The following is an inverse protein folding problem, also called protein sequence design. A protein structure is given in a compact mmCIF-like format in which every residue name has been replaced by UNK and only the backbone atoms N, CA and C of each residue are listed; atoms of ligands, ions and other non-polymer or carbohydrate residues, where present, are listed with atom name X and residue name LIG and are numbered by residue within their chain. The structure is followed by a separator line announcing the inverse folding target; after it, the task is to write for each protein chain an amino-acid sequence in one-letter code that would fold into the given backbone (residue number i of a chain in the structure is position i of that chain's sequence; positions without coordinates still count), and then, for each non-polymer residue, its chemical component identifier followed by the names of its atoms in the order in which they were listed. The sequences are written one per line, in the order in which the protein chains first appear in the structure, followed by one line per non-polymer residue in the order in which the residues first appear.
data_IF_050197001049
#
_entry.id   IF_050197001049
#
_cell.length_a   1.000
_cell.length_b   1.000
_cell.length_c   1.000
_cell.angle_alpha   90.00
_cell.angle_beta   90.00
_cell.angle_gamma   90.00
#
_symmetry.space_group_name_H-M   'P 1'
#
loop_
_entity.id
_entity.type
_entity.pdbx_description
1 polymer ?
#
# COMPACT_ATOMS: atom_id res chain seq x y z
N UNK A 1 -13.45 1.35 13.83
CA UNK A 1 -12.59 -0.09 12.79
C UNK A 1 -12.66 0.56 11.19
N UNK A 2 -11.47 0.42 10.79
CA UNK A 2 -11.36 0.98 9.51
C UNK A 2 -12.36 -0.35 8.58
N UNK A 3 -12.27 0.63 6.94
CA UNK A 3 -13.10 0.21 6.60
C UNK A 3 -12.35 -0.65 5.39
N UNK A 4 -12.13 -2.02 5.57
CA UNK A 4 -11.03 -2.52 4.75
C UNK A 4 -11.37 -2.58 3.29
N UNK A 5 -12.50 -2.76 3.21
CA UNK A 5 -13.50 -2.75 1.85
C UNK A 5 -13.18 -1.91 0.76
N UNK A 6 -13.57 -0.47 1.47
CA UNK A 6 -12.97 0.37 0.86
C UNK A 6 -11.96 0.91 0.49
N UNK A 7 -10.56 0.27 1.58
CA UNK A 7 -9.43 0.71 1.46
C UNK A 7 -8.72 -0.30 0.49
N UNK A 8 -9.37 -1.42 0.46
CA UNK A 8 -8.88 -2.26 -1.21
C UNK A 8 -9.57 -1.91 -2.10
N UNK A 9 -10.63 -1.24 -2.42
CA UNK A 9 -11.26 -0.52 -3.35
C UNK A 9 -10.24 0.38 -3.91
N UNK A 10 -9.88 1.42 -3.21
CA UNK A 10 -9.17 2.47 -3.18
C UNK A 10 -7.67 2.08 -3.65
N UNK A 11 -7.12 0.87 -3.18
CA UNK A 11 -5.76 0.95 -3.46
C UNK A 11 -5.84 0.09 -4.50
N UNK A 12 -6.77 -0.92 -4.81
CA UNK A 12 -6.80 -1.48 -6.50
C UNK A 12 -7.09 -0.02 -7.31
N UNK A 13 -7.28 1.34 -7.50
CA UNK A 13 -7.99 1.86 -8.16
C UNK A 13 -6.58 3.09 -8.27
N UNK A 14 -5.89 3.26 -7.24
CA UNK A 14 -4.56 3.64 -7.61
C UNK A 14 -3.80 2.83 -8.28
N UNK A 15 -3.37 1.69 -8.31
CA UNK A 15 -2.71 0.36 -9.13
C UNK A 15 -3.14 0.78 -10.36
N UNK A 16 -4.25 0.90 -10.90
CA UNK A 16 -4.89 1.13 -12.16
C UNK A 16 -4.36 1.72 -13.34
N UNK A 17 -4.02 1.42 -14.67
CA UNK A 17 -3.51 1.99 -15.64
C UNK A 17 -5.21 2.72 -16.12
N UNK A 18 -5.08 4.18 -15.83
CA UNK A 18 -5.80 5.35 -15.73
C UNK A 18 -6.35 5.20 -17.52
N UNK A 19 -4.77 4.94 -18.48
CA UNK A 19 -5.46 4.85 -19.67
C UNK A 19 -6.02 3.75 -20.25
N UNK A 20 -5.37 2.63 -19.62
CA UNK A 20 -5.78 1.06 -19.96
C UNK A 20 -6.41 0.09 -18.29
N UNK A 21 -7.49 0.54 -17.85
CA UNK A 21 -8.21 0.30 -17.15
C UNK A 21 -8.37 -1.44 -16.88
N UNK A 22 -7.92 -1.43 -16.03
CA UNK A 22 -7.58 -3.50 -15.88
C UNK A 22 -6.83 -4.37 -16.85
N UNK A 23 -6.11 -3.40 -17.62
CA UNK A 23 -5.04 -4.10 -18.24
C UNK A 23 -4.00 -5.17 -17.80
N UNK A 24 -3.41 -6.16 -18.28
CA UNK A 24 -2.62 -6.83 -17.99
C UNK A 24 -1.28 -6.63 -18.98
N UNK A 25 -0.11 -5.93 -18.17
CA UNK A 25 1.18 -5.44 -19.33
C UNK A 25 2.58 -6.17 -18.55
N UNK A 26 3.12 -6.67 -19.55
CA UNK A 26 4.76 -6.74 -19.29
C UNK A 26 5.50 -5.51 -19.49
N UNK A 27 5.93 -5.14 -18.64
CA UNK A 27 6.83 -4.01 -18.44
C UNK A 27 8.48 -3.81 -18.71
N UNK A 28 8.71 -5.32 -19.64
CA UNK A 28 9.86 -5.27 -19.56
C UNK A 28 11.24 -5.47 -18.95
N UNK A 29 10.73 -5.24 -17.72
CA UNK A 29 11.72 -5.49 -16.41
C UNK A 29 12.23 -7.13 -16.00
N UNK A 30 11.55 -7.88 -16.94
CA UNK A 30 11.97 -9.41 -16.01
C UNK A 30 10.98 -9.86 -14.99
N UNK A 31 9.90 -8.67 -14.28
CA UNK A 31 9.08 -9.09 -13.44
C UNK A 31 7.91 -10.08 -13.79
N UNK A 32 7.28 -10.14 -15.35
CA UNK A 32 6.90 -10.62 -16.20
C UNK A 32 5.47 -9.60 -16.12
N UNK A 33 4.17 -10.68 -15.91
CA UNK A 33 2.91 -9.98 -16.17
C UNK A 33 2.74 -8.62 -15.41
N UNK A 34 2.43 -7.06 -15.34
CA UNK A 34 1.60 -6.28 -13.73
C UNK A 34 0.33 -6.36 -14.17
N UNK A 35 -0.78 -6.76 -13.44
CA UNK A 35 -2.03 -6.67 -13.33
C UNK A 35 -2.66 -5.40 -12.47
N UNK A 36 -3.17 -4.32 -11.85
CA UNK A 36 -3.70 -3.79 -10.88
C UNK A 36 -2.71 -3.59 -9.74
N UNK A 37 -1.72 -3.32 -10.23
CA UNK A 37 -0.30 -3.07 -9.33
C UNK A 37 0.09 -4.65 -8.84
N UNK A 38 -0.72 -6.04 -9.08
CA UNK A 38 0.16 -7.00 -8.81
C UNK A 38 0.83 -8.30 -9.58
N UNK A 39 1.84 -8.37 -9.81
CA UNK A 39 3.21 -8.80 -10.09
C UNK A 39 3.41 -9.88 -10.46
N UNK A 40 3.36 -10.60 -11.58
CA UNK A 40 3.18 -12.18 -11.38
C UNK A 40 4.43 -12.50 -11.29
N UNK A 41 5.99 -12.08 -11.14
CA UNK A 41 6.72 -13.13 -10.28
C UNK A 41 6.82 -12.76 -8.80
N UNK A 42 5.99 -12.49 -8.08
CA UNK A 42 6.09 -12.94 -6.81
C UNK A 42 4.47 -12.98 -6.46
N UNK A 43 3.34 -13.46 -7.24
CA UNK A 43 2.05 -13.11 -6.81
C UNK A 43 1.60 -14.13 -7.67
N UNK A 44 2.28 -14.60 -8.52
CA UNK A 44 1.38 -15.98 -9.36
C UNK A 44 0.34 -16.44 -8.42
N UNK A 45 0.85 -17.41 -7.58
CA UNK A 45 0.19 -18.29 -6.36
C UNK A 45 -0.76 -17.56 -5.65
N UNK A 46 -0.80 -16.15 -5.93
CA UNK A 46 -1.75 -15.94 -5.01
C UNK A 46 -3.00 -15.32 -5.51
N UNK A 47 -3.16 -15.36 -6.94
CA UNK A 47 -4.42 -14.60 -7.57
C UNK A 47 -4.83 -16.10 -9.01
N UNK A 48 -5.60 -16.65 -9.38
CA UNK A 48 -5.72 -17.67 -10.01
C UNK A 48 -5.40 -17.24 -11.56
N UNK A 49 -4.92 -18.94 -11.80
CA UNK A 49 -4.14 -18.80 -12.87
C UNK A 49 -4.30 -17.93 -14.48
N UNK A 50 -5.38 -17.62 -14.59
CA UNK A 50 -5.61 -16.56 -15.64
C UNK A 50 -5.86 -15.38 -15.32
N UNK A 51 -5.65 -14.94 -14.23
CA UNK A 51 -5.51 -13.42 -13.46
C UNK A 51 -4.94 -12.32 -14.51
N UNK A 52 -3.33 -12.88 -15.20
CA UNK A 52 -2.56 -12.31 -15.71
C UNK A 52 -2.98 -12.39 -17.18
N UNK A 53 -3.63 -13.31 -17.80
CA UNK A 53 -3.88 -13.92 -19.29
C UNK A 53 -5.36 -13.22 -19.91
N UNK A 54 -6.11 -14.35 -19.45
CA UNK A 54 -7.35 -14.23 -20.08
C UNK A 54 -8.78 -13.75 -18.75
N UNK A 55 -8.42 -13.40 -17.68
CA UNK A 55 -9.59 -13.17 -17.22
C UNK A 55 -10.16 -11.97 -17.31
N UNK A 56 -11.92 -11.38 -17.32
CA UNK A 56 -12.33 -10.57 -17.69
C UNK A 56 -12.26 -9.62 -16.91
N UNK A 57 -11.88 -8.05 -17.13
CA UNK A 57 -11.70 -7.56 -16.49
C UNK A 57 -13.13 -6.97 -15.04
N UNK A 58 -14.32 -7.26 -15.16
CA UNK A 58 -14.93 -7.29 -14.02
C UNK A 58 -14.67 -8.58 -13.47
N UNK A 59 -13.99 -9.28 -13.53
CA UNK A 59 -13.66 -10.69 -12.21
C UNK A 59 -12.07 -10.13 -11.74
N UNK A 60 -11.46 -9.92 -12.33
CA UNK A 60 -10.32 -9.42 -12.40
C UNK A 60 -10.00 -8.13 -10.46
N UNK A 61 -11.05 -7.19 -10.99
CA UNK A 61 -11.04 -6.06 -9.59
C UNK A 61 -11.34 -6.89 -8.62
N UNK A 62 -12.13 -7.95 -8.74
CA UNK A 62 -13.17 -8.52 -7.19
C UNK A 62 -11.79 -9.23 -6.75
N UNK A 63 -10.69 -10.55 -7.55
CA UNK A 63 -9.64 -10.93 -7.21
C UNK A 63 -8.53 -9.82 -6.66
N UNK A 64 -8.26 -8.73 -7.27
CA UNK A 64 -7.09 -7.97 -6.41
C UNK A 64 -7.56 -7.01 -5.82
N UNK A 65 -8.92 -6.37 -5.22
CA UNK A 65 -9.51 -6.11 -3.71
C UNK A 65 -9.22 -7.32 -2.71
N UNK A 66 -9.53 -8.66 -3.11
CA UNK A 66 -9.36 -10.37 -2.12
C UNK A 66 -7.76 -10.02 -2.13
N UNK A 67 -7.08 -9.96 -3.05
CA UNK A 67 -5.24 -9.95 -2.77
C UNK A 67 -5.01 -8.82 -2.04
N UNK A 68 -5.44 -7.89 -1.63
CA UNK A 68 -4.58 -7.05 -1.00
C UNK A 68 -5.32 -6.81 0.44
N UNK A 69 -6.47 -7.46 0.69
CA UNK A 69 -7.10 -7.50 1.95
C UNK A 69 -6.26 -8.71 2.37
N UNK A 70 -6.65 -9.97 1.80
CA UNK A 70 -5.56 -11.38 2.47
C UNK A 70 -3.91 -10.90 2.42
N UNK A 71 -3.43 -9.95 1.61
CA UNK A 71 -2.04 -9.84 1.32
C UNK A 71 -1.34 -9.21 2.41
N UNK A 72 -1.47 -7.95 2.50
CA UNK A 72 -1.77 -6.56 2.88
C UNK A 72 -2.29 -6.28 4.28
N UNK A 73 -3.87 -6.02 4.34
CA UNK A 73 -4.63 -5.98 5.67
C UNK A 73 -4.17 -6.64 6.17
N UNK A 74 -4.25 -8.15 5.69
CA UNK A 74 -4.56 -9.12 6.98
C UNK A 74 -3.43 -8.81 8.07
N UNK A 75 -2.01 -9.07 7.39
CA UNK A 75 -1.06 -9.07 8.20
C UNK A 75 -0.92 -7.94 8.89
N UNK A 76 -1.42 -6.48 8.48
CA UNK A 76 -1.61 -4.66 8.99
C UNK A 76 -2.61 -5.45 10.00
N UNK A 77 -3.53 -6.48 10.11
CA UNK A 77 -4.73 -6.29 11.12
C UNK A 77 -5.52 -5.17 11.43
N UNK A 78 -6.00 -4.39 9.85
CA UNK A 78 -6.53 -3.22 9.17
C UNK A 78 -7.76 -3.02 9.78
N UNK A 79 -8.17 -4.51 10.17
CA UNK A 79 -10.20 -4.62 10.68
C UNK A 79 -9.81 -4.26 12.55
N UNK A 80 -8.66 -4.17 12.99
CA UNK A 80 -8.23 -3.56 14.58
C UNK A 80 -8.02 -2.18 14.22
N UNK A 81 -7.68 -1.34 13.17
CA UNK A 81 -7.36 -0.03 12.90
C UNK A 81 -8.35 1.26 13.44
N UNK A 82 -8.51 1.56 14.54
CA UNK A 82 -9.82 2.71 14.06
C UNK A 82 -9.99 3.75 13.06
N UNK A 83 -8.51 4.28 13.02
CA UNK A 83 -8.72 5.19 12.24
C UNK A 83 -8.64 4.67 10.05
N UNK A 84 -9.78 5.00 9.65
CA UNK A 84 -9.78 4.10 8.49
C UNK A 84 -9.02 4.94 7.22
N UNK A 85 -8.42 6.51 7.58
CA UNK A 85 -7.69 7.14 7.08
C UNK A 85 -6.14 6.38 7.06
N UNK A 86 -5.26 6.47 8.38
CA UNK A 86 -4.33 5.92 9.01
C UNK A 86 -4.37 4.59 8.71
N UNK A 87 -5.28 3.61 8.90
CA UNK A 87 -5.50 2.32 8.05
C UNK A 87 -4.92 2.32 6.28
N UNK A 88 -5.65 3.17 5.39
CA UNK A 88 -5.49 3.22 4.11
C UNK A 88 -3.89 3.66 3.81
N UNK A 89 -3.29 4.76 4.78
CA UNK A 89 -2.09 5.23 4.48
C UNK A 89 -1.03 4.05 4.70
N UNK A 90 -0.90 3.57 5.45
CA UNK A 90 -0.41 2.60 5.96
C UNK A 90 -0.23 1.08 4.83
N UNK A 91 -1.73 1.00 4.25
CA UNK A 91 -1.48 -0.09 3.43
C UNK A 91 -0.91 0.59 2.13
N UNK A 92 -1.17 1.47 1.75
CA UNK A 92 -1.11 1.74 0.78
C UNK A 92 0.63 2.58 0.69
N UNK A 93 1.29 2.79 1.47
CA UNK A 93 2.68 2.58 2.28
C UNK A 93 3.63 1.34 1.31
N UNK A 94 2.63 -0.18 2.69
CA UNK A 94 3.02 -1.15 2.34
C UNK A 94 3.04 -1.70 1.21
N UNK A 95 2.23 -1.56 0.47
CA UNK A 95 1.97 -1.83 -1.17
C UNK A 95 3.34 -0.90 -1.74
N UNK A 96 3.25 0.12 -1.76
CA UNK A 96 4.43 0.56 -2.51
C UNK A 96 5.90 0.25 -2.12
N UNK A 97 6.32 -0.05 -0.96
CA UNK A 97 7.39 -0.36 -0.61
C UNK A 97 7.51 -1.81 0.41
N UNK A 98 7.48 -2.21 1.01
CA UNK A 98 7.50 -3.45 1.83
C UNK A 98 6.20 -3.45 3.30
N UNK A 99 5.44 -4.03 3.96
CA UNK A 99 5.04 -4.23 4.74
C UNK A 99 5.69 -3.72 6.25
N UNK A 100 7.26 -4.43 6.32
CA UNK A 100 7.96 -4.21 7.52
C UNK A 100 8.45 -2.68 7.11
N UNK A 101 9.08 -2.34 5.80
CA UNK A 101 9.72 -0.74 6.01
C UNK A 101 7.91 0.24 6.45
N UNK A 102 6.73 -0.07 6.12
CA UNK A 102 5.74 0.50 5.98
C UNK A 102 5.23 0.77 8.04
N UNK A 103 5.91 -0.55 8.75
CA UNK A 103 5.69 -0.73 10.16
C UNK A 103 6.79 0.14 10.68
N UNK A 104 7.64 0.02 10.11
CA UNK A 104 8.73 0.74 11.08
C UNK A 104 8.88 2.49 10.63
N UNK A 105 8.44 2.58 9.94
CA UNK A 105 8.20 4.41 9.85
C UNK A 105 7.05 4.36 10.23
N UNK A 106 5.89 3.83 10.91
CA UNK A 106 4.70 4.14 11.39
C UNK A 106 5.29 3.80 13.12
N UNK A 107 6.29 2.67 13.47
CA UNK A 107 6.62 2.83 14.99
C UNK A 107 7.63 3.70 15.22
N UNK A 108 8.22 4.75 14.43
CA UNK A 108 9.06 5.59 14.53
C UNK A 108 8.16 6.87 15.01
N UNK A 109 6.90 7.01 13.87
CA UNK A 109 5.69 8.49 14.35
C UNK A 109 5.22 8.17 15.66
N UNK A 110 5.00 6.50 16.20
CA UNK A 110 4.60 6.25 17.47
C UNK A 110 5.13 6.64 18.78
N UNK A 111 6.78 7.14 18.42
CA UNK A 111 7.51 6.85 19.13
C UNK A 111 7.85 5.31 20.53
N UNK A 112 7.93 4.51 19.46
CA UNK A 112 8.16 3.09 20.61
C UNK A 112 9.03 2.28 19.37
N UNK A 113 9.44 1.21 19.79
CA UNK A 113 10.54 0.02 19.45
C UNK A 113 9.88 -0.38 17.76
N UNK A 114 11.08 -0.10 16.99
CA UNK A 114 11.09 0.00 15.68
C UNK A 114 11.50 -1.10 14.86
N UNK A 115 11.05 -2.30 15.76
CA UNK A 115 11.21 -3.66 15.03
C UNK A 115 10.38 -4.09 13.67
N UNK A 116 10.18 -3.74 13.02
CA UNK A 116 8.91 -3.84 11.94
C UNK A 116 8.01 -4.62 12.18
N UNK A 117 7.63 -4.75 13.13
CA UNK A 117 6.17 -6.04 13.39
C UNK A 117 5.26 -5.35 13.88
N UNK A 118 4.09 -5.47 13.22
CA UNK A 118 2.66 -5.23 13.09
C UNK A 118 2.07 -5.73 14.16
N UNK A 119 2.72 -5.81 15.90
CA UNK A 119 2.16 -7.02 17.06
C UNK A 119 0.51 -5.77 17.72
N UNK A 120 0.35 -6.35 18.67
CA UNK A 120 -0.65 -5.96 19.83
C UNK A 120 -0.04 -4.70 20.30
N UNK A 121 1.25 -4.82 20.90
CA UNK A 121 1.78 -3.15 21.28
C UNK A 121 1.70 -2.43 20.46
N UNK A 122 2.04 -2.31 19.15
CA UNK A 122 1.83 -1.45 17.67
C UNK A 122 0.48 -1.07 17.38
N UNK A 123 -0.35 -1.51 17.53
CA UNK A 123 -1.81 -1.91 17.57
C UNK A 123 -2.55 -1.06 18.81
N UNK A 124 -2.15 -1.17 19.83
CA UNK A 124 -2.78 -0.47 20.99
C UNK A 124 -2.19 0.93 20.71
N UNK A 125 -1.08 1.33 21.05
CA UNK A 125 -0.12 2.68 20.79
C UNK A 125 -0.98 3.32 19.77
N UNK A 126 -0.78 2.82 18.67
CA UNK A 126 -1.73 3.39 17.03
C UNK A 126 -3.40 3.85 17.87
N UNK A 127 -3.80 3.17 18.40
CA UNK A 127 -5.28 3.04 18.74
C UNK A 127 -5.60 4.51 19.97
N UNK A 128 -4.38 4.57 20.72
CA UNK A 128 -4.53 5.34 21.79
C UNK A 128 -3.92 6.82 21.12
N UNK A 129 -3.95 7.29 20.21
CA UNK A 129 -3.44 8.34 19.56
C UNK A 129 -4.46 8.93 18.25
N UNK A 130 -4.86 10.10 18.50
CA UNK A 130 -5.78 10.48 17.44
C UNK A 130 -5.16 10.52 16.08
N UNK A 131 -5.98 9.62 15.24
CA UNK A 131 -5.92 8.97 14.05
C UNK A 131 -6.18 10.11 12.79
N UNK A 132 -6.39 11.18 12.98
CA UNK A 132 -6.50 12.05 12.39
C UNK A 132 -5.16 13.10 12.00
N UNK A 133 -4.12 13.51 13.18
CA UNK A 133 -3.09 13.90 13.49
C UNK A 133 -2.10 12.60 13.11
N UNK A 134 -1.94 11.51 13.99
CA UNK A 134 -1.27 10.40 13.26
C UNK A 134 -0.90 10.23 11.60
N UNK A 135 -1.95 10.06 10.91
CA UNK A 135 -2.19 9.76 9.74
C UNK A 135 -1.28 11.09 8.70
N UNK A 136 -1.52 12.23 9.19
CA UNK A 136 -0.49 13.22 8.87
C UNK A 136 0.75 13.11 8.66
N UNK A 137 1.10 13.24 10.45
CA UNK A 137 2.58 12.65 10.68
C UNK A 137 2.79 11.05 9.93
N UNK A 138 2.41 10.47 9.36
CA UNK A 138 2.91 9.56 9.29
C UNK A 138 3.48 9.55 8.01
N UNK A 139 2.12 10.44 6.71
CA UNK A 139 2.41 10.74 5.44
C UNK A 139 3.34 11.80 5.39
N UNK A 140 4.30 12.59 6.17
CA UNK A 140 5.25 13.55 6.43
C UNK A 140 6.07 12.63 6.42
N UNK A 141 6.33 11.12 7.46
CA UNK A 141 7.27 10.79 7.87
C UNK A 141 7.72 9.40 6.41
N UNK A 142 6.64 9.29 5.57
CA UNK A 142 6.75 8.46 4.52
C UNK A 142 7.32 9.32 3.62
N UNK A 143 7.14 10.17 2.88
CA UNK A 143 7.85 11.40 2.78
C UNK A 143 9.23 11.40 3.00
N UNK A 144 9.45 11.60 4.00
CA UNK A 144 10.95 11.75 3.77
C UNK A 144 11.63 10.44 3.88
N UNK A 145 10.94 9.03 3.95
CA UNK A 145 11.58 7.68 4.11
C UNK A 145 12.35 8.01 2.38
N UNK A 146 10.99 8.58 1.64
CA UNK A 146 11.33 8.42 0.13
C UNK A 146 12.66 9.67 -0.32
N UNK A 147 12.87 11.12 0.83
CA UNK A 147 13.94 11.51 0.40
C UNK A 147 15.02 11.41 0.92
N UNK A 148 14.96 10.33 1.95
CA UNK A 148 16.14 9.58 2.35
C UNK A 148 16.58 8.54 0.99
N UNK A 149 15.51 7.63 0.80
CA UNK A 149 15.72 6.48 -0.31
C UNK A 149 16.89 7.66 -1.27
N UNK A 150 16.31 8.76 -2.03
CA UNK A 150 16.91 9.18 -2.95
C UNK A 150 18.26 9.75 -3.01
N UNK A 151 18.45 10.05 -1.40
CA UNK A 151 19.68 10.94 -1.41
C UNK A 151 20.81 9.53 -1.12
N UNK A 152 20.40 8.61 -1.20
CA UNK A 152 21.07 7.35 -1.40
C UNK A 152 21.60 6.68 -2.72
N UNK A 153 20.61 6.61 -3.32
CA UNK A 153 20.22 6.34 -5.08
C UNK A 153 20.34 7.22 -6.12
N UNK A 154 21.07 8.58 -5.62
CA UNK A 154 20.78 10.28 -6.60
C UNK A 154 20.21 9.56 -8.56
N UNK A 155 20.93 8.65 -8.84
CA UNK A 155 21.04 8.49 -10.31
C UNK A 155 20.06 7.67 -10.93
N UNK A 156 19.15 7.36 -9.87
CA UNK A 156 18.49 5.95 -10.42
C UNK A 156 16.87 6.09 -10.08
N UNK A 157 16.88 7.23 -9.26
CA UNK A 157 15.11 7.48 -8.46
C UNK A 157 14.92 9.01 -8.75
N UNK A 158 15.67 9.72 -8.90
CA UNK A 158 15.46 11.10 -9.11
C UNK A 158 14.27 10.94 -10.19
N UNK A 159 13.96 10.29 -10.98
CA UNK A 159 12.76 10.27 -12.10
C UNK A 159 11.34 9.52 -11.36
N UNK A 160 11.49 8.75 -10.25
CA UNK A 160 10.48 8.62 -9.51
C UNK A 160 9.88 9.10 -8.01
N UNK A 161 10.99 10.21 -7.57
CA UNK A 161 10.84 10.30 -6.40
C UNK A 161 9.57 11.34 -6.55
N UNK A 162 8.78 12.18 -7.86
CA UNK A 162 8.07 13.38 -7.60
C UNK A 162 7.02 12.14 -7.64
N UNK A 163 6.73 11.00 -8.28
CA UNK A 163 5.80 10.10 -8.11
C UNK A 163 5.27 9.58 -6.88
N UNK A 164 6.40 8.91 -6.11
CA UNK A 164 6.47 8.70 -4.19
C UNK A 164 5.53 9.62 -3.77
N UNK A 165 6.10 10.81 -3.98
CA UNK A 165 5.70 11.90 -3.15
C UNK A 165 4.09 12.39 -3.19
N UNK A 166 3.90 12.17 -4.48
CA UNK A 166 2.36 12.18 -4.81
C UNK A 166 1.68 11.57 -4.15
N UNK A 167 2.01 10.08 -4.11
CA UNK A 167 1.84 8.70 -3.17
C UNK A 167 1.37 9.30 -2.05
N UNK A 168 2.68 9.39 -1.35
CA UNK A 168 2.92 9.59 0.39
C UNK A 168 1.80 10.96 0.70
N UNK A 169 1.63 12.19 -0.13
CA UNK A 169 0.48 12.99 0.09
C UNK A 169 -0.85 12.61 -0.02
N UNK A 170 -0.78 11.32 -0.68
CA UNK A 170 -2.49 11.11 -0.96
C UNK A 170 -3.63 10.61 0.61
N UNK A 171 -4.55 11.31 0.31
CA UNK A 171 -5.46 11.37 1.82
C UNK A 171 -6.74 10.40 1.09
N UNK A 172 -7.41 9.46 2.03
CA UNK A 172 -8.45 8.29 1.71
C UNK A 172 -9.61 9.69 2.07
N UNK A 173 -10.61 9.15 0.59
CA UNK A 173 -11.28 9.97 0.70
C UNK A 173 -12.45 9.36 1.81
N UNK A 174 -13.03 10.53 2.70
CA UNK A 174 -13.92 10.37 3.58
C UNK A 174 -15.51 9.68 2.96
N UNK A 175 -15.42 9.92 1.52
CA UNK A 175 -16.88 9.34 1.25
C UNK A 175 -16.55 8.80 -0.13
N UNK A 176 -16.83 7.89 -0.20
CA UNK A 176 -16.68 6.77 -1.39
C UNK A 176 -18.13 6.35 -2.13
#
# INVERSE_FOLDING_TARGET
MADVTGICKWIVNLEDDKRHPGISKDLGDGAGYTRLGITERWHRADVPADFFTSMPNAQAYPVAESFYARVYCGPLHVAAIESTELAASLVSFAVNETIKEAVRELQQVLDIDTDGVFGPATLAELNSKDGGITAKLYRAQWANFYHQKDDVNHARDDQWLNGWLRRAALVYPQTL
#
